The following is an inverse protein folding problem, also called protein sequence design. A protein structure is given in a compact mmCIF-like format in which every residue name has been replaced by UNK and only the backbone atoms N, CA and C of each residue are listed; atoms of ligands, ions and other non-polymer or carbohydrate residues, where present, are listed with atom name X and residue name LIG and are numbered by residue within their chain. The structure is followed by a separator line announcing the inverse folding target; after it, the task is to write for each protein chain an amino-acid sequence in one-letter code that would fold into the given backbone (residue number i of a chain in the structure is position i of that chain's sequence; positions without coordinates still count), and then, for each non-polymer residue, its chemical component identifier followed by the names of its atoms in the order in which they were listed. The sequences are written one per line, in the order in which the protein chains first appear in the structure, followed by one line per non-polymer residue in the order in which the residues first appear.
data_IF_766185086888
#
_entry.id   IF_766185086888
#
_cell.length_a   1.000
_cell.length_b   1.000
_cell.length_c   1.000
_cell.angle_alpha   90.00
_cell.angle_beta   90.00
_cell.angle_gamma   90.00
#
_symmetry.space_group_name_H-M   'P 1'
#
loop_
_entity.id
_entity.type
_entity.pdbx_description
1 polymer ?
#
# COMPACT_ATOMS: atom_id res chain seq x y z
N UNK A 1 -3.71 8.82 23.73
CA UNK A 1 -4.29 7.67 23.00
C UNK A 1 -3.63 9.21 21.54
N UNK A 2 -3.05 8.13 21.10
CA UNK A 2 -2.60 9.34 19.72
C UNK A 2 -3.71 8.48 17.66
N UNK A 3 -3.21 9.24 17.34
CA UNK A 3 -3.56 9.23 15.74
C UNK A 3 -2.59 8.80 14.87
N UNK A 4 -2.15 7.40 14.13
CA UNK A 4 -1.18 7.27 13.58
C UNK A 4 -1.56 7.18 11.95
N UNK A 5 -0.80 7.77 11.00
CA UNK A 5 -1.49 7.46 9.69
C UNK A 5 0.02 6.80 9.14
N UNK A 6 -0.43 5.85 7.94
CA UNK A 6 0.60 4.51 7.28
C UNK A 6 0.60 5.26 5.80
N UNK A 7 1.80 5.61 5.62
CA UNK A 7 2.29 5.96 4.06
C UNK A 7 3.09 4.96 3.49
N UNK A 8 3.12 3.94 2.66
CA UNK A 8 4.25 3.01 1.86
C UNK A 8 4.08 3.05 0.72
N UNK A 9 4.57 2.05 0.13
CA UNK A 9 4.83 1.77 -1.28
C UNK A 9 3.27 0.80 -1.66
N UNK A 10 2.89 0.92 -2.53
CA UNK A 10 1.48 -0.17 -2.76
C UNK A 10 1.09 -1.74 -2.77
N UNK A 11 3.06 -2.27 -2.26
CA UNK A 11 3.10 -3.78 -2.68
C UNK A 11 2.86 -4.35 -1.62
N UNK A 12 2.45 -5.44 -1.62
CA UNK A 12 2.16 -6.47 -0.46
C UNK A 12 3.25 -6.68 0.32
N UNK A 13 4.43 -7.00 -0.11
CA UNK A 13 5.77 -7.29 1.15
C UNK A 13 6.00 -5.75 1.56
N UNK A 14 5.43 -4.55 1.27
CA UNK A 14 5.54 -3.61 2.43
C UNK A 14 4.31 -3.52 3.19
N UNK A 15 2.89 -4.21 2.90
CA UNK A 15 1.60 -3.29 3.56
C UNK A 15 1.76 -4.54 4.69
N UNK A 16 1.87 -5.81 4.22
CA UNK A 16 1.68 -7.01 5.10
C UNK A 16 2.58 -6.51 6.63
N UNK A 17 3.58 -6.29 6.55
CA UNK A 17 4.57 -5.78 7.75
C UNK A 17 3.42 -4.80 8.47
N UNK A 18 3.59 -3.60 7.59
CA UNK A 18 2.61 -2.52 8.54
C UNK A 18 1.65 -2.74 8.65
N UNK A 19 0.77 -3.77 8.03
CA UNK A 19 -0.99 -4.52 8.94
C UNK A 19 -0.58 -4.68 10.22
N UNK A 20 0.47 -6.08 10.19
CA UNK A 20 1.20 -6.07 11.28
C UNK A 20 1.35 -5.21 12.37
N UNK A 21 2.24 -4.09 12.47
CA UNK A 21 2.39 -3.09 13.22
C UNK A 21 1.23 -2.02 13.63
N UNK A 22 0.38 -2.03 12.36
CA UNK A 22 -1.01 -1.37 12.71
C UNK A 22 -1.83 -2.10 13.94
N UNK A 23 -1.55 -3.51 13.87
CA UNK A 23 -2.83 -4.59 14.37
C UNK A 23 -1.89 -4.13 15.92
N UNK A 24 -0.75 -3.97 16.41
CA UNK A 24 -0.27 -3.69 17.51
C UNK A 24 -0.62 -2.25 18.49
N UNK A 25 -0.57 -1.19 17.29
CA UNK A 25 -0.96 -0.08 17.57
C UNK A 25 -2.36 0.10 17.64
N UNK A 26 -3.81 -0.59 17.44
CA UNK A 26 -4.81 -0.42 17.65
C UNK A 26 -5.15 -1.79 19.66
N UNK A 27 -4.47 -2.75 19.23
CA UNK A 27 -4.40 -3.10 20.47
C UNK A 27 -3.95 -2.63 21.70
N UNK A 28 -2.96 -1.30 21.57
CA UNK A 28 -2.58 -0.14 22.36
C UNK A 28 -3.18 0.48 22.63
N UNK A 29 -4.71 0.77 21.55
CA UNK A 29 -6.08 1.43 21.56
C UNK A 29 -5.61 2.87 21.20
N UNK A 30 -4.45 2.69 20.27
CA UNK A 30 -4.57 4.15 19.18
C UNK A 30 -5.41 3.81 18.04
N UNK A 31 -5.59 4.95 16.85
CA UNK A 31 -6.26 4.72 15.98
C UNK A 31 -5.33 4.84 14.87
N UNK A 32 -5.45 4.13 13.51
CA UNK A 32 -4.60 4.21 12.72
C UNK A 32 -5.34 3.93 11.31
N UNK A 33 -4.89 4.98 10.25
CA UNK A 33 -5.23 5.42 8.77
C UNK A 33 -4.51 4.97 8.32
N UNK A 34 -4.70 4.00 6.77
CA UNK A 34 -3.62 3.82 5.61
C UNK A 34 -4.24 4.58 4.70
N UNK A 35 -2.68 5.39 3.84
CA UNK A 35 -3.29 6.76 2.84
C UNK A 35 -2.68 5.66 2.12
N UNK A 36 -3.74 5.32 1.06
CA UNK A 36 -2.96 4.47 -0.58
C UNK A 36 -3.84 4.75 -1.58
N UNK A 37 -3.83 4.32 -2.63
CA UNK A 37 -4.24 3.96 -3.77
C UNK A 37 -5.42 3.04 -4.32
N UNK A 38 -6.64 2.73 -4.58
CA UNK A 38 -7.87 2.09 -4.82
C UNK A 38 -7.46 0.57 -4.69
N UNK A 39 -6.51 0.50 -5.43
CA UNK A 39 -6.18 -1.12 -5.28
C UNK A 39 -5.94 -1.87 -4.37
N UNK A 40 -5.27 -1.32 -3.54
CA UNK A 40 -4.95 -1.74 -2.01
C UNK A 40 -5.86 -1.79 -0.88
N UNK A 41 -7.10 -1.64 -1.32
CA UNK A 41 -8.44 -1.29 -0.36
C UNK A 41 -8.39 -2.31 0.28
N UNK A 42 -9.00 -3.08 -0.47
CA UNK A 42 -9.13 -4.68 0.00
C UNK A 42 -8.23 -5.53 0.90
N UNK A 43 -7.12 -4.89 0.52
CA UNK A 43 -6.33 -5.68 2.07
C UNK A 43 -6.55 -4.57 3.28
N UNK A 44 -6.54 -3.22 3.00
CA UNK A 44 -6.90 -2.62 4.46
C UNK A 44 -8.32 -2.91 5.12
N UNK A 45 -9.36 -3.69 4.32
CA UNK A 45 -10.55 -4.11 4.86
C UNK A 45 -10.35 -5.27 5.61
N UNK A 46 -9.45 -6.43 4.98
CA UNK A 46 -9.39 -7.56 5.79
C UNK A 46 -8.69 -7.46 6.78
N UNK A 47 -7.36 -6.38 7.13
CA UNK A 47 -6.96 -5.92 8.46
C UNK A 47 -7.65 -5.13 9.31
N UNK A 48 -8.65 -4.65 8.77
CA UNK A 48 -9.68 -4.19 9.60
C UNK A 48 -8.91 -2.54 10.15
N UNK A 49 -8.52 -2.31 9.40
CA UNK A 49 -7.50 -0.82 8.72
C UNK A 49 -8.15 0.27 8.24
N UNK A 50 -8.70 1.55 9.38
CA UNK A 50 -9.00 2.75 8.34
C UNK A 50 -8.42 3.04 6.95
N UNK A 51 -9.01 2.91 5.75
CA UNK A 51 -8.06 3.29 4.77
C UNK A 51 -8.73 5.06 4.00
N UNK A 52 -7.83 5.19 3.50
CA UNK A 52 -8.06 6.71 2.78
C UNK A 52 -7.39 6.76 1.45
N UNK A 53 -8.37 7.38 0.29
CA UNK A 53 -7.84 7.08 -0.94
C UNK A 53 -7.19 7.70 -1.07
N UNK A 54 -5.90 7.72 -2.21
CA UNK A 54 -5.17 8.93 -2.52
C UNK A 54 -4.72 8.63 -3.80
N UNK A 55 -4.67 9.76 -4.89
CA UNK A 55 -4.05 9.22 -6.11
C UNK A 55 -5.19 9.00 -7.15
N UNK A 56 -6.16 9.58 -6.60
CA UNK A 56 -7.42 9.14 -7.35
C UNK A 56 -7.14 9.03 -9.28
N UNK A 57 -6.23 10.80 -9.11
CA UNK A 57 -6.57 10.91 -10.75
C UNK A 57 -4.82 10.05 -11.64
N UNK A 58 -4.37 9.94 -10.83
CA UNK A 58 -2.69 9.61 -10.95
C UNK A 58 -3.10 7.96 -11.47
N UNK A 59 -3.77 7.66 -10.51
CA UNK A 59 -3.76 5.96 -9.99
C UNK A 59 -4.79 5.13 -9.77
N UNK A 60 -5.95 6.05 -11.06
CA UNK A 60 -6.97 5.15 -11.17
C UNK A 60 -7.42 3.44 -10.87
N UNK A 61 -8.54 2.69 -10.58
CA UNK A 61 -8.35 1.51 -10.21
C UNK A 61 -7.87 0.90 -11.41
N UNK A 62 -7.27 -0.56 -11.23
CA UNK A 62 -6.10 -1.29 -11.99
C UNK A 62 -5.38 -0.77 -12.39
N UNK A 63 -4.40 0.30 -11.62
CA UNK A 63 -3.14 0.78 -12.14
C UNK A 63 -1.85 -0.10 -11.89
N UNK A 64 -2.22 -0.49 -10.80
CA UNK A 64 -1.69 -1.34 -10.38
C UNK A 64 -1.19 -2.91 -10.51
N UNK A 65 -2.41 -3.35 -11.12
CA UNK A 65 -2.53 -4.58 -11.99
C UNK A 65 -1.41 -4.27 -12.81
N UNK A 66 -1.59 -3.46 -13.98
CA UNK A 66 -1.07 -2.60 -15.06
C UNK A 66 0.26 -2.74 -14.65
N UNK A 67 0.91 -1.92 -13.68
CA UNK A 67 2.04 -1.71 -13.47
C UNK A 67 2.92 -3.10 -13.22
N UNK A 68 2.49 -3.90 -12.25
CA UNK A 68 2.52 -5.52 -11.78
C UNK A 68 2.99 -6.28 -13.19
N UNK A 69 1.56 -6.15 -14.04
CA UNK A 69 2.21 -7.14 -15.19
C UNK A 69 3.24 -6.79 -16.09
N UNK A 70 3.59 -5.75 -16.51
CA UNK A 70 4.87 -4.96 -16.65
C UNK A 70 6.13 -5.30 -15.75
N UNK A 71 6.09 -5.35 -14.83
CA UNK A 71 7.30 -5.62 -13.86
C UNK A 71 7.59 -7.10 -13.90
N UNK A 72 6.72 -7.73 -14.44
CA UNK A 72 6.70 -9.02 -14.01
C UNK A 72 6.98 -9.90 -15.32
N UNK A 73 7.75 -9.06 -16.42
CA UNK A 73 8.35 -9.17 -17.98
C UNK A 73 9.73 -8.98 -17.73
N UNK A 74 10.03 -8.38 -16.73
CA UNK A 74 11.33 -7.85 -16.47
C UNK A 74 12.40 -8.23 -15.53
N UNK A 75 13.70 -8.33 -15.74
CA UNK A 75 14.50 -8.90 -15.13
C UNK A 75 15.79 -8.39 -14.57
N UNK A 76 16.06 -8.76 -13.62
CA UNK A 76 17.55 -7.87 -12.78
C UNK A 76 17.60 -6.31 -12.74
N UNK A 77 18.76 -5.77 -13.72
CA UNK A 77 18.42 -4.22 -13.19
C UNK A 77 17.54 -3.43 -13.94
N UNK A 78 17.46 -3.68 -15.15
CA UNK A 78 15.58 -3.58 -16.45
C UNK A 78 14.41 -3.48 -15.16
N UNK A 79 14.59 -4.40 -14.44
CA UNK A 79 12.96 -4.46 -13.17
C UNK A 79 13.06 -3.02 -12.09
N UNK A 80 14.57 -3.05 -11.69
CA UNK A 80 14.97 -2.10 -10.79
C UNK A 80 14.87 -0.83 -10.95
N UNK A 81 15.53 -0.36 -12.80
CA UNK A 81 15.20 1.00 -13.10
C UNK A 81 13.37 0.95 -13.48
N UNK A 82 12.93 0.20 -14.03
CA UNK A 82 11.66 0.38 -13.83
C UNK A 82 10.78 0.93 -12.15
N UNK A 83 11.05 0.55 -11.20
CA UNK A 83 10.30 0.74 -9.72
C UNK A 83 11.10 1.97 -9.67
N UNK A 84 12.36 2.33 -10.34
CA UNK A 84 12.56 3.33 -9.84
C UNK A 84 12.64 4.80 -10.48
N UNK A 85 12.63 4.62 -11.31
CA UNK A 85 12.31 5.60 -12.68
C UNK A 85 11.19 6.40 -12.06
N UNK A 86 11.93 7.53 -12.24
CA UNK A 86 10.56 9.03 -12.03
C UNK A 86 10.52 9.71 -13.41
#
# INVERSE_FOLDING_TARGET
MSHFGILSFPATGHLHPLTALARELLRRRHTVTVFQVADVQHLMDRAGLRFHQIGELDFPPGTLQVLNERLSRLHGPEAMEFVFQR
#
